data_IF_401729257393
#
_entry.id   IF_401729257393
#
_cell.length_a   1.000
_cell.length_b   1.000
_cell.length_c   1.000
_cell.angle_alpha   90.00
_cell.angle_beta   90.00
_cell.angle_gamma   90.00
#
_symmetry.space_group_name_H-M   'P 1'
#
loop_
_entity.id
_entity.type
_entity.pdbx_description
1 polymer ?
#
# COMPACT_ATOMS: atom_id res chain seq x y z
N UNK A 1 -26.63 7.47 20.51
CA UNK A 1 -27.49 6.39 19.92
C UNK A 1 -26.75 5.43 19.05
N UNK A 2 -26.41 4.29 19.20
CA UNK A 2 -25.61 3.21 18.29
C UNK A 2 -26.36 2.71 16.96
N UNK A 3 -26.09 2.57 16.01
CA UNK A 3 -26.80 2.08 15.13
C UNK A 3 -26.61 0.52 15.26
N UNK A 4 -27.88 -0.41 15.31
CA UNK A 4 -27.54 -1.76 15.05
C UNK A 4 -26.72 -2.29 14.20
N UNK A 5 -25.76 -3.53 14.28
CA UNK A 5 -25.15 -3.75 12.42
C UNK A 5 -25.72 -4.12 11.74
N UNK A 6 -27.32 -4.87 11.91
CA UNK A 6 -27.99 -5.04 10.47
C UNK A 6 -28.46 -3.56 9.84
N UNK A 7 -28.59 -2.27 10.77
CA UNK A 7 -28.86 -1.07 10.20
C UNK A 7 -26.93 -0.54 9.53
N UNK A 8 -26.11 -0.60 9.96
CA UNK A 8 -24.87 -0.49 9.51
C UNK A 8 -24.56 -1.16 8.06
N UNK A 9 -25.29 -2.70 7.87
CA UNK A 9 -25.09 -2.90 6.70
C UNK A 9 -25.99 -2.99 5.76
N UNK A 10 -27.13 -2.53 6.31
CA UNK A 10 -28.21 -2.30 5.07
C UNK A 10 -27.72 -0.47 4.67
N UNK A 11 -27.16 0.09 5.50
CA UNK A 11 -26.54 1.62 5.41
C UNK A 11 -25.41 1.63 4.13
N UNK A 12 -24.61 0.28 4.28
CA UNK A 12 -23.45 0.42 3.51
C UNK A 12 -24.08 -0.67 2.10
N UNK A 13 -25.12 -1.45 2.23
CA UNK A 13 -25.80 -2.07 0.60
C UNK A 13 -26.49 -0.79 -0.07
N UNK A 14 -27.02 -0.41 0.81
CA UNK A 14 -27.50 1.17 -0.19
C UNK A 14 -26.42 2.21 -0.42
N UNK A 15 -25.14 2.19 -0.16
CA UNK A 15 -24.82 3.44 -0.58
C UNK A 15 -24.47 3.19 -2.47
N UNK A 16 -24.33 4.06 -2.80
CA UNK A 16 -24.53 4.03 -4.85
C UNK A 16 -23.01 3.93 -4.44
N UNK A 17 -22.62 2.89 -5.76
CA UNK A 17 -21.02 2.58 -5.96
C UNK A 17 -21.07 3.34 -6.78
N UNK A 18 -20.01 4.03 -7.19
CA UNK A 18 -19.81 5.03 -8.50
C UNK A 18 -19.71 3.96 -9.44
N UNK A 19 -20.08 4.14 -10.64
CA UNK A 19 -20.12 3.18 -11.97
C UNK A 19 -18.71 3.14 -11.83
N UNK A 20 -18.80 1.98 -12.71
CA UNK A 20 -17.03 1.28 -13.21
C UNK A 20 -16.83 1.69 -14.18
N UNK A 21 -15.89 2.54 -14.41
CA UNK A 21 -15.61 2.83 -15.87
C UNK A 21 -14.32 1.88 -16.19
N UNK A 22 -14.82 0.96 -16.85
CA UNK A 22 -13.89 0.17 -17.63
C UNK A 22 -13.12 0.36 -18.31
N UNK A 23 -12.65 1.54 -19.06
CA UNK A 23 -11.60 2.26 -19.78
C UNK A 23 -10.28 2.81 -18.83
N UNK A 24 -10.63 2.80 -17.65
CA UNK A 24 -9.74 2.75 -16.46
C UNK A 24 -9.34 1.31 -15.81
N UNK A 25 -9.81 0.59 -16.07
CA UNK A 25 -9.75 -0.81 -15.76
C UNK A 25 -8.83 -1.03 -16.77
N UNK A 26 -9.05 -1.08 -17.77
CA UNK A 26 -8.07 -1.50 -19.14
C UNK A 26 -6.95 -1.24 -19.05
N UNK A 27 -6.95 0.13 -19.13
CA UNK A 27 -5.48 0.60 -18.70
C UNK A 27 -4.86 0.05 -17.68
N UNK A 28 -5.45 0.22 -16.11
CA UNK A 28 -4.74 -0.66 -15.07
C UNK A 28 -4.15 -2.18 -15.25
N UNK A 29 -5.05 -3.21 -16.16
CA UNK A 29 -4.40 -4.33 -16.77
C UNK A 29 -3.33 -4.24 -17.78
N UNK A 30 -3.42 -2.94 -18.12
CA UNK A 30 -2.36 -3.26 -19.76
C UNK A 30 -1.11 -2.55 -18.98
N UNK A 31 -1.00 -1.86 -17.96
CA UNK A 31 0.25 -1.46 -17.52
C UNK A 31 0.29 -2.29 -16.35
N UNK A 32 -0.16 -3.41 -15.92
CA UNK A 32 -0.25 -4.28 -14.56
C UNK A 32 0.59 -5.53 -15.15
N UNK A 33 -0.01 -5.87 -16.30
CA UNK A 33 0.53 -7.39 -17.07
C UNK A 33 1.77 -8.02 -17.36
N UNK A 34 1.99 -9.05 -17.20
CA UNK A 34 3.43 -9.09 -16.94
C UNK A 34 4.30 -8.31 -16.24
N UNK A 35 3.87 -7.66 -15.33
CA UNK A 35 4.69 -6.92 -14.37
C UNK A 35 5.09 -7.03 -13.42
N UNK A 36 6.20 -7.13 -12.68
CA UNK A 36 6.13 -7.25 -10.79
C UNK A 36 5.46 -6.03 -10.48
N UNK A 37 4.37 -6.33 -9.25
CA UNK A 37 3.64 -5.38 -8.82
C UNK A 37 4.08 -5.34 -6.98
N UNK A 38 4.19 -4.18 -6.62
CA UNK A 38 4.71 -3.73 -4.69
C UNK A 38 3.76 -2.94 -4.38
N UNK A 39 2.91 -3.19 -3.08
CA UNK A 39 2.14 -2.11 -2.97
C UNK A 39 3.01 -1.96 -1.05
N UNK A 40 3.14 -0.23 -1.20
CA UNK A 40 3.92 -0.08 0.26
C UNK A 40 3.32 1.14 0.31
N UNK A 41 3.53 1.65 1.90
CA UNK A 41 2.77 2.23 2.54
C UNK A 41 3.94 3.43 3.75
N UNK A 42 3.74 4.51 3.64
CA UNK A 42 4.76 5.22 4.79
C UNK A 42 4.11 5.21 5.90
N UNK A 43 2.84 5.57 5.87
CA UNK A 43 2.02 5.65 6.96
C UNK A 43 1.79 4.53 8.06
N UNK A 44 1.96 5.16 9.34
CA UNK A 44 2.07 4.59 10.98
C UNK A 44 1.13 5.23 11.81
N UNK A 45 0.59 4.66 12.62
CA UNK A 45 -0.26 4.97 13.81
C UNK A 45 0.42 6.45 14.36
N UNK A 46 1.78 5.92 14.82
CA UNK A 46 2.60 7.09 15.92
C UNK A 46 3.02 8.59 15.37
N UNK A 47 2.49 8.66 14.09
CA UNK A 47 3.01 10.27 13.23
C UNK A 47 1.56 10.67 12.73
N UNK A 48 1.53 11.52 13.12
CA UNK A 48 0.03 12.61 13.09
C UNK A 48 -0.24 12.60 11.11
N UNK A 49 -1.18 13.17 10.72
CA UNK A 49 -1.48 13.15 9.41
C UNK A 49 -0.78 13.70 8.65
N UNK A 50 -0.15 15.09 9.20
CA UNK A 50 0.74 15.85 8.30
C UNK A 50 2.30 15.27 8.20
N UNK A 51 2.56 14.73 9.23
CA UNK A 51 3.71 13.72 8.75
C UNK A 51 3.63 12.25 7.96
N UNK A 52 2.67 11.86 8.11
CA UNK A 52 2.15 10.96 7.32
C UNK A 52 2.57 11.11 6.00
N UNK A 53 1.83 12.21 5.89
CA UNK A 53 1.65 13.00 3.94
C UNK A 53 2.99 13.10 3.64
N UNK A 54 3.73 13.98 4.60
CA UNK A 54 5.40 14.10 4.22
C UNK A 54 6.04 12.98 3.62
N UNK A 55 5.98 11.94 4.51
CA UNK A 55 7.09 10.69 4.88
C UNK A 55 6.23 9.84 3.37
N UNK A 56 4.92 10.20 2.87
CA UNK A 56 4.37 9.41 1.87
C UNK A 56 4.85 10.30 0.50
N UNK A 57 5.61 11.47 0.45
CA UNK A 57 5.74 12.25 -0.29
C UNK A 57 7.11 12.20 -0.93
N UNK A 58 8.04 11.71 -0.42
CA UNK A 58 8.69 11.40 -0.03
C UNK A 58 9.38 9.83 -0.75
N UNK A 59 8.95 9.08 -0.10
CA UNK A 59 8.76 7.73 -0.83
C UNK A 59 8.31 7.94 -2.01
N UNK A 60 6.80 8.50 -2.71
CA UNK A 60 6.83 8.91 -3.85
C UNK A 60 8.25 9.39 -5.01
N UNK A 61 8.92 10.06 -3.91
CA UNK A 61 9.84 11.10 -4.91
C UNK A 61 11.15 9.81 -5.43
N UNK A 62 11.24 8.96 -3.92
CA UNK A 62 12.15 7.86 -3.71
C UNK A 62 11.69 6.49 -5.38
N UNK A 63 10.13 6.68 -5.36
CA UNK A 63 10.11 5.41 -5.96
C UNK A 63 9.56 6.21 -7.82
N UNK A 64 10.08 7.14 -7.94
CA UNK A 64 9.92 8.12 -9.29
C UNK A 64 11.58 8.22 -9.44
N UNK A 65 12.01 8.27 -8.65
CA UNK A 65 13.85 8.31 -8.67
C UNK A 65 14.98 7.13 -9.45
N UNK A 66 14.08 5.97 -8.63
CA UNK A 66 14.40 4.52 -9.05
C UNK A 66 13.67 4.01 -10.47
N UNK A 67 13.02 5.14 -10.96
CA UNK A 67 12.58 4.58 -12.37
C UNK A 67 10.94 3.61 -12.55
N UNK A 68 10.53 3.84 -11.65
CA UNK A 68 9.41 2.45 -11.36
C UNK A 68 7.96 3.93 -11.80
N UNK A 69 6.98 2.91 -12.61
CA UNK A 69 5.70 3.49 -12.01
C UNK A 69 5.31 3.26 -10.62
N UNK A 70 3.90 3.92 -10.62
CA UNK A 70 3.13 3.93 -9.34
C UNK A 70 1.86 4.02 -10.02
N UNK A 71 1.14 3.99 -8.89
CA UNK A 71 -0.49 4.41 -8.83
C UNK A 71 -0.76 4.60 -7.49
N UNK A 72 -1.30 5.83 -6.67
CA UNK A 72 -1.95 6.05 -5.28
C UNK A 72 -3.20 5.04 -5.20
N UNK A 73 -3.20 4.01 -4.10
CA UNK A 73 -4.19 3.49 -3.54
C UNK A 73 -4.31 3.97 -1.99
N UNK A 74 -5.74 4.11 -1.87
CA UNK A 74 -6.62 4.74 -0.34
C UNK A 74 -6.57 3.48 0.20
N UNK A 75 -6.41 2.97 1.02
CA UNK A 75 -6.78 2.19 2.32
C UNK A 75 -7.60 2.81 3.24
N UNK A 76 -8.72 2.07 3.72
CA UNK A 76 -9.29 2.72 4.30
C UNK A 76 -9.78 1.04 5.33
N UNK A 77 -9.14 1.88 6.85
CA UNK A 77 -9.16 0.79 7.68
C UNK A 77 -10.28 2.15 9.01
N UNK A 78 -10.72 0.80 9.71
CA UNK A 78 -12.10 1.33 10.81
C UNK A 78 -10.98 0.90 12.49
N UNK A 79 -10.67 2.04 12.76
CA UNK A 79 -10.00 1.76 14.08
C UNK A 79 -10.89 1.98 15.06
N UNK A 80 -10.65 1.31 16.33
CA UNK A 80 -11.65 1.01 17.32
C UNK A 80 -13.20 0.30 16.94
N UNK A 81 -13.13 -0.35 15.73
CA UNK A 81 -14.64 -0.70 15.12
C UNK A 81 -14.93 -1.45 16.46
N UNK A 82 -16.42 -0.84 16.05
CA UNK A 82 -17.44 -1.45 17.32
C UNK A 82 -17.14 -0.65 18.75
N UNK A 83 -16.74 0.51 18.70
CA UNK A 83 -16.94 1.13 19.94
C UNK A 83 -17.09 2.57 19.49
N UNK A 84 -17.82 3.33 20.82
CA UNK A 84 -18.05 4.63 20.41
C UNK A 84 -17.22 5.43 19.77
N UNK A 85 -15.83 5.33 20.14
CA UNK A 85 -14.98 5.69 19.43
C UNK A 85 -13.93 5.29 18.01
N UNK A 86 -14.78 4.69 17.72
CA UNK A 86 -14.60 4.37 16.03
C UNK A 86 -13.93 5.26 14.68
N UNK A 87 -12.83 4.88 14.18
CA UNK A 87 -12.58 6.28 13.50
C UNK A 87 -11.67 5.56 12.22
N UNK A 88 -12.50 6.60 10.97
CA UNK A 88 -12.07 6.04 9.33
C UNK A 88 -10.69 6.70 9.48
N UNK A 89 -9.82 5.81 9.59
CA UNK A 89 -8.60 6.12 9.08
C UNK A 89 -8.54 6.10 7.18
N UNK A 90 -7.90 6.64 6.78
CA UNK A 90 -7.89 6.92 5.45
C UNK A 90 -6.10 6.71 4.90
N UNK A 91 -5.79 5.65 4.84
CA UNK A 91 -3.84 5.33 4.40
C UNK A 91 -3.96 5.53 3.41
N UNK A 92 -2.44 6.27 3.12
CA UNK A 92 -2.16 6.46 1.40
C UNK A 92 -1.21 5.39 1.22
N UNK A 93 -1.29 4.45 0.45
CA UNK A 93 0.02 3.65 -0.22
C UNK A 93 0.39 3.67 -1.97
N UNK A 94 1.34 3.34 -2.69
CA UNK A 94 1.57 3.39 -3.56
C UNK A 94 1.47 1.95 -4.06
N UNK A 95 1.07 1.45 -5.00
CA UNK A 95 0.85 0.54 -6.15
C UNK A 95 2.17 0.69 -7.11
N UNK A 96 3.51 0.12 -6.99
CA UNK A 96 4.59 -0.17 -7.58
C UNK A 96 4.84 -0.82 -8.61
N UNK A 97 4.90 -0.43 -9.81
CA UNK A 97 4.66 -0.81 -10.89
C UNK A 97 6.01 -1.14 -11.66
N UNK A 98 6.78 -2.62 -11.86
CA UNK A 98 8.38 -3.12 -12.24
C UNK A 98 8.09 -2.79 -13.75
N UNK A 99 9.53 -3.02 -14.74
CA UNK A 99 9.31 -3.10 -15.81
C UNK A 99 8.34 -4.36 -16.24
N UNK A 100 8.30 -4.33 -17.79
CA UNK A 100 7.55 -5.64 -18.05
C UNK A 100 8.52 -6.90 -18.09
N UNK A 101 7.77 -8.38 -17.89
CA UNK A 101 8.96 -9.57 -17.54
C UNK A 101 9.90 -9.27 -16.13
N UNK A 102 10.71 -10.33 -16.14
CA UNK A 102 11.49 -10.31 -14.76
C UNK A 102 12.65 -8.52 -15.08
N UNK A 103 12.20 -8.28 -13.97
CA UNK A 103 12.93 -7.04 -13.48
C UNK A 103 14.67 -7.44 -12.70
N UNK A 104 15.28 -8.65 -12.20
CA UNK A 104 16.07 -9.30 -11.46
C UNK A 104 15.80 -8.72 -10.45
N UNK A 105 14.85 -8.58 -9.69
CA UNK A 105 14.53 -8.51 -8.53
C UNK A 105 14.86 -7.41 -7.79
N UNK A 106 14.95 -6.01 -8.93
CA UNK A 106 14.28 -4.81 -8.78
C UNK A 106 13.58 -4.23 -8.27
N UNK A 107 12.42 -4.60 -8.28
CA UNK A 107 10.98 -4.20 -8.00
C UNK A 107 11.12 -4.69 -6.05
N UNK A 108 11.52 -6.36 -6.15
CA UNK A 108 11.64 -6.60 -4.77
C UNK A 108 12.42 -6.19 -4.06
N UNK A 109 13.83 -5.50 -4.34
CA UNK A 109 14.80 -4.85 -3.47
C UNK A 109 14.76 -3.51 -3.35
N UNK A 110 13.75 -2.59 -4.20
CA UNK A 110 13.39 -1.89 -3.92
C UNK A 110 11.72 -1.27 -2.80
N UNK A 111 11.69 -2.64 -2.66
CA UNK A 111 10.30 -2.58 -1.40
C UNK A 111 10.67 -3.44 -0.33
N UNK A 112 11.81 -4.04 -0.13
CA UNK A 112 12.94 -4.34 1.05
C UNK A 112 13.32 -3.09 1.69
N UNK A 113 13.86 -2.46 0.84
CA UNK A 113 14.36 -0.83 1.23
C UNK A 113 13.64 -0.47 1.89
N UNK A 114 12.88 0.68 1.03
CA UNK A 114 12.02 1.16 1.52
C UNK A 114 11.12 1.43 2.25
N UNK A 115 10.44 0.05 2.04
CA UNK A 115 9.38 -0.58 3.47
C UNK A 115 10.48 -0.22 4.27
N UNK A 116 11.54 -0.39 5.09
CA UNK A 116 12.21 -0.54 6.10
C UNK A 116 12.58 0.76 6.48
N UNK A 117 12.86 1.28 5.05
CA UNK A 117 12.88 3.80 5.17
C UNK A 117 11.75 3.94 6.06
N UNK A 118 10.57 3.09 5.53
CA UNK A 118 8.86 3.74 6.19
C UNK A 118 8.98 2.92 7.27
N UNK A 119 10.12 2.36 8.22
CA UNK A 119 9.21 1.24 9.33
C UNK A 119 7.99 0.43 9.44
N UNK A 120 7.82 -0.18 8.21
CA UNK A 120 6.70 -1.38 7.82
C UNK A 120 7.43 -2.22 7.94
N UNK A 121 6.66 -3.40 8.66
CA UNK A 121 6.87 -4.59 8.79
C UNK A 121 6.92 -5.46 7.80
N UNK A 122 6.40 -5.68 7.17
CA UNK A 122 6.05 -5.89 5.40
C UNK A 122 6.00 -5.34 4.66
N UNK A 123 5.97 -5.88 3.08
CA UNK A 123 5.79 -5.30 1.96
C UNK A 123 4.90 -6.09 1.24
N UNK A 124 3.81 -5.84 0.07
CA UNK A 124 3.16 -6.80 -0.89
C UNK A 124 3.97 -6.80 -2.26
N UNK A 125 4.10 -7.88 -2.52
CA UNK A 125 5.29 -8.53 -3.79
C UNK A 125 4.29 -9.24 -4.36
N UNK A 126 4.34 -8.95 -5.77
CA UNK A 126 3.70 -9.97 -7.34
C UNK A 126 4.94 -9.89 -8.24
N UNK A 127 5.28 -11.33 -8.67
CA UNK A 127 6.14 -11.65 -9.63
C UNK A 127 5.10 -11.59 -10.76
N UNK A 128 6.10 -10.82 -11.93
CA UNK A 128 5.22 -10.85 -13.28
C UNK A 128 4.73 -12.18 -14.02
N UNK A 129 5.27 -13.15 -13.59
CA UNK A 129 4.79 -14.65 -13.93
C UNK A 129 4.10 -15.24 -12.79
N UNK A 130 4.43 -14.90 -11.73
CA UNK A 130 3.16 -15.38 -10.48
C UNK A 130 1.49 -15.21 -10.95
N UNK A 131 1.13 -15.98 -10.04
CA UNK A 131 -0.89 -16.10 -9.83
C UNK A 131 -1.12 -15.64 -8.60
N UNK A 132 0.30 -15.80 -7.18
CA UNK A 132 0.27 -15.73 -5.92
C UNK A 132 1.22 -14.24 -5.99
N UNK A 133 0.79 -13.46 -4.81
CA UNK A 133 1.11 -13.00 -3.92
C UNK A 133 2.16 -13.06 -2.71
N UNK A 134 3.16 -12.47 -2.61
CA UNK A 134 4.05 -12.96 -1.24
C UNK A 134 3.90 -11.46 -0.14
N UNK A 135 3.66 -11.98 0.92
CA UNK A 135 4.02 -10.83 2.06
C UNK A 135 5.24 -11.14 2.47
N UNK A 136 6.23 -10.09 1.92
CA UNK A 136 7.94 -9.90 2.23
C UNK A 136 8.03 -9.31 3.52
N UNK A 137 8.62 -9.56 4.74
CA UNK A 137 8.96 -8.88 5.68
C UNK A 137 10.20 -8.54 5.12
N UNK A 138 10.02 -6.95 5.36
CA UNK A 138 11.72 -6.14 5.91
C UNK A 138 12.12 -6.27 6.98
N UNK A 139 13.43 -5.62 6.74
CA UNK A 139 14.45 -5.72 8.00
C UNK A 139 14.30 -4.74 8.89
N UNK A 140 13.50 -4.83 9.90
CA UNK A 140 13.62 -3.69 11.41
C UNK A 140 15.21 -2.99 11.14
N UNK A 141 14.59 -1.71 11.50
CA UNK A 141 15.86 -0.69 11.89
C UNK A 141 16.54 -1.44 12.78
N UNK A 142 16.01 -1.81 14.14
CA UNK A 142 16.66 -2.23 15.47
C UNK A 142 17.65 -3.35 14.88
N UNK A 143 17.35 -4.19 13.70
CA UNK A 143 18.45 -5.13 13.03
C UNK A 143 19.89 -4.92 12.63
N UNK A 144 19.43 -3.51 12.11
CA UNK A 144 20.62 -3.26 11.39
C UNK A 144 21.42 -1.88 12.14
N UNK A 145 21.17 -1.33 13.40
CA UNK A 145 21.82 -1.01 14.27
C UNK A 145 22.38 -2.14 15.04
N UNK A 146 22.35 -3.56 15.32
CA UNK A 146 22.28 -4.37 16.16
C UNK A 146 23.89 -4.86 15.45
N UNK A 147 24.59 -5.13 14.71
CA UNK A 147 25.94 -5.47 13.99
C UNK A 147 27.07 -4.82 15.21
N UNK A 148 27.71 -5.32 16.00
CA UNK A 148 28.64 -4.74 16.92
C UNK A 148 29.69 -4.76 15.81
N UNK A 149 30.61 -4.07 16.41
CA UNK A 149 32.04 -3.74 15.56
C UNK A 149 32.59 -5.19 16.19
#
# INVERSE_FOLDING_TARGET
MTKSLEQTRHELEQTPQPPLDEASLERVYEETRNCNIGFITAYRSDYSAKENLSRSRELQSDIRSSGFGFRYIEGHIVENHGTPDARKVVERAYMVIGGQGDDSGNLLGFLKKYGAKCDQDCVIYKSHDEATVDLVGTPSQMLRNASPV
#
